data_IF_493656414966
#
_entry.id   IF_493656414966
#
_cell.length_a   1.000
_cell.length_b   1.000
_cell.length_c   1.000
_cell.angle_alpha   90.00
_cell.angle_beta   90.00
_cell.angle_gamma   90.00
#
_symmetry.space_group_name_H-M   'P 1'
#
loop_
_entity.id
_entity.type
_entity.pdbx_description
1 polymer ?
#
# COMPACT_ATOMS: atom_id res chain seq x y z
N UNK A 1 4.27 -1.65 22.29
CA UNK A 1 5.53 -2.85 22.02
C UNK A 1 5.96 -2.94 20.84
N UNK A 2 7.25 -3.11 20.95
CA UNK A 2 8.13 -3.75 19.11
C UNK A 2 7.72 -5.03 18.37
N UNK A 3 6.40 -5.44 17.96
CA UNK A 3 6.55 -6.79 17.53
C UNK A 3 7.65 -6.94 15.75
N UNK A 4 8.36 -8.19 16.21
CA UNK A 4 9.84 -8.43 15.41
C UNK A 4 8.86 -9.84 14.57
N UNK A 5 8.95 -9.58 13.15
CA UNK A 5 9.19 -10.36 12.49
C UNK A 5 10.14 -10.77 11.60
N UNK A 6 10.17 -12.39 11.55
CA UNK A 6 10.66 -13.28 10.50
C UNK A 6 10.56 -12.98 8.76
N UNK A 7 11.41 -12.39 8.41
CA UNK A 7 11.23 -12.35 6.86
C UNK A 7 12.23 -13.71 5.90
N UNK A 8 11.27 -14.55 5.19
CA UNK A 8 12.04 -15.57 4.61
C UNK A 8 11.99 -15.33 3.27
N UNK A 9 12.53 -15.87 1.84
CA UNK A 9 12.75 -15.59 0.80
C UNK A 9 13.42 -14.51 -0.37
N UNK A 10 13.60 -13.43 0.43
CA UNK A 10 14.16 -11.98 0.01
C UNK A 10 15.77 -12.95 -0.97
N UNK A 11 16.33 -13.66 -1.07
CA UNK A 11 17.39 -13.79 -1.98
C UNK A 11 16.75 -14.28 -2.80
N UNK A 12 16.05 -15.77 -2.63
CA UNK A 12 15.26 -16.22 -3.50
C UNK A 12 14.63 -14.93 -4.90
N UNK A 13 13.76 -13.91 -4.23
CA UNK A 13 13.42 -12.89 -4.83
C UNK A 13 14.18 -11.53 -5.43
N UNK A 14 15.13 -11.79 -4.64
CA UNK A 14 16.57 -10.98 -5.50
C UNK A 14 17.21 -11.64 -6.68
N UNK A 15 17.44 -12.91 -6.45
CA UNK A 15 17.68 -13.94 -7.87
C UNK A 15 17.15 -14.10 -8.98
N UNK A 16 15.91 -13.73 -9.07
CA UNK A 16 14.68 -13.97 -9.47
C UNK A 16 14.30 -12.41 -10.74
N UNK A 17 14.64 -11.44 -9.46
CA UNK A 17 15.13 -10.00 -10.06
C UNK A 17 15.70 -9.47 -11.18
N UNK A 18 16.95 -10.35 -10.80
CA UNK A 18 18.46 -10.36 -11.46
C UNK A 18 18.26 -11.23 -13.17
N UNK A 19 17.19 -12.40 -13.02
CA UNK A 19 16.98 -13.06 -14.39
C UNK A 19 15.84 -12.92 -15.20
N UNK A 20 15.31 -11.62 -14.73
CA UNK A 20 14.26 -10.68 -15.77
C UNK A 20 14.87 -9.75 -16.04
N UNK A 21 16.30 -9.08 -15.85
CA UNK A 21 16.72 -8.28 -15.84
C UNK A 21 16.17 -7.02 -16.25
N UNK A 22 15.20 -6.30 -16.47
CA UNK A 22 14.34 -5.31 -17.10
C UNK A 22 13.66 -4.49 -15.94
N UNK A 23 14.30 -3.71 -15.16
CA UNK A 23 14.16 -2.56 -14.33
C UNK A 23 13.01 -2.09 -14.37
N UNK A 24 12.27 -1.46 -15.35
CA UNK A 24 11.07 -1.22 -15.93
C UNK A 24 9.70 -2.45 -15.70
N UNK A 25 10.08 -3.58 -15.93
CA UNK A 25 9.37 -4.60 -15.57
C UNK A 25 9.27 -4.92 -13.81
N UNK A 26 10.15 -4.91 -12.87
CA UNK A 26 10.21 -5.41 -11.65
C UNK A 26 9.72 -3.86 -10.70
N UNK A 27 9.85 -3.03 -11.50
CA UNK A 27 8.98 -1.89 -10.91
C UNK A 27 7.48 -1.93 -10.84
N UNK A 28 7.24 -2.31 -12.08
CA UNK A 28 5.67 -2.64 -12.56
C UNK A 28 4.93 -3.84 -11.53
N UNK A 29 6.01 -4.67 -11.54
CA UNK A 29 5.38 -5.94 -10.62
C UNK A 29 6.01 -5.53 -8.62
N UNK A 30 6.34 -4.53 -8.84
CA UNK A 30 6.55 -4.74 -7.29
C UNK A 30 5.14 -3.15 -6.97
N UNK A 31 4.90 -2.22 -7.42
CA UNK A 31 3.44 -1.67 -7.42
C UNK A 31 2.52 -2.60 -7.31
N UNK A 32 2.30 -3.36 -8.13
CA UNK A 32 0.80 -4.43 -8.02
C UNK A 32 0.71 -5.33 -7.28
N UNK A 33 2.22 -5.79 -6.39
CA UNK A 33 1.72 -6.12 -5.48
C UNK A 33 1.33 -5.66 -3.99
N UNK A 34 2.29 -4.38 -3.99
CA UNK A 34 2.16 -2.96 -3.19
C UNK A 34 0.59 -2.82 -3.11
N UNK A 35 0.05 -2.62 -4.21
CA UNK A 35 -1.35 -2.16 -4.65
C UNK A 35 -2.70 -3.16 -4.26
N UNK A 36 -2.06 -4.50 -4.12
CA UNK A 36 -2.80 -5.71 -3.94
C UNK A 36 -2.94 -5.84 -2.04
N UNK A 37 -1.67 -5.55 -1.49
CA UNK A 37 -1.33 -5.54 0.13
C UNK A 37 -2.28 -4.12 0.45
N UNK A 38 -2.10 -2.91 -0.27
CA UNK A 38 -2.91 -1.98 -0.18
C UNK A 38 -4.46 -2.25 -0.09
N UNK A 39 -5.15 -2.69 -0.62
CA UNK A 39 -6.45 -2.81 -0.81
C UNK A 39 -7.25 -3.42 0.26
N UNK A 40 -7.10 -3.95 0.80
CA UNK A 40 -7.83 -4.57 2.03
C UNK A 40 -7.58 -3.66 3.01
N UNK A 41 -6.45 -2.88 3.05
CA UNK A 41 -6.70 -1.69 4.03
C UNK A 41 -7.41 -0.21 3.40
N UNK A 42 -7.72 0.10 2.31
CA UNK A 42 -8.48 1.07 1.86
C UNK A 42 -9.90 0.49 2.02
N UNK A 43 -10.20 -1.03 1.80
CA UNK A 43 -11.67 -1.42 2.17
C UNK A 43 -11.87 -1.09 3.22
N UNK A 44 -11.02 -1.71 4.42
CA UNK A 44 -11.76 -1.85 5.38
C UNK A 44 -11.76 0.19 5.94
N UNK A 45 -11.03 0.73 6.04
CA UNK A 45 -11.02 1.75 5.92
C UNK A 45 -12.67 2.64 5.17
N UNK A 46 -12.65 2.37 4.22
CA UNK A 46 -14.00 2.66 3.53
C UNK A 46 -15.34 2.46 4.45
N UNK A 47 -15.17 1.42 5.29
CA UNK A 47 -16.10 0.25 5.93
C UNK A 47 -16.58 0.83 6.77
N UNK A 48 -15.10 1.93 7.57
CA UNK A 48 -15.18 2.06 8.97
C UNK A 48 -15.63 4.06 8.93
N UNK A 49 -15.21 4.85 7.58
CA UNK A 49 -15.14 5.98 7.57
C UNK A 49 -16.89 6.07 7.65
N UNK A 50 -16.84 7.33 8.41
CA UNK A 50 -17.90 7.90 8.93
C UNK A 50 -18.78 8.48 7.21
N UNK A 51 -20.41 8.40 7.15
CA UNK A 51 -21.34 8.43 6.19
C UNK A 51 -22.36 9.84 6.01
N UNK A 52 -21.52 10.47 5.65
CA UNK A 52 -21.94 11.99 5.82
C UNK A 52 -22.53 12.06 4.42
N UNK A 53 -22.29 13.20 3.40
CA UNK A 53 -22.58 12.89 1.84
C UNK A 53 -21.92 12.02 1.08
N UNK A 54 -20.66 11.15 1.69
CA UNK A 54 -19.59 10.21 1.19
C UNK A 54 -18.82 10.15 0.77
N UNK A 55 -18.20 11.57 0.32
CA UNK A 55 -17.09 12.46 0.04
C UNK A 55 -15.82 11.76 0.16
N UNK A 56 -15.68 11.69 1.88
CA UNK A 56 -14.73 10.92 2.53
C UNK A 56 -14.37 9.71 2.22
N UNK A 57 -15.36 8.80 2.22
CA UNK A 57 -15.52 7.34 2.00
C UNK A 57 -14.86 7.15 0.75
N UNK A 58 -15.39 7.55 -0.23
CA UNK A 58 -15.51 7.30 -1.69
C UNK A 58 -13.96 8.31 -2.39
N UNK A 59 -13.00 8.88 -1.48
CA UNK A 59 -11.91 9.01 -1.72
C UNK A 59 -10.79 8.44 -1.45
N UNK A 60 -11.03 7.49 -0.39
CA UNK A 60 -10.12 6.66 0.15
C UNK A 60 -9.50 5.55 -1.27
N UNK A 61 -8.48 5.66 -1.13
CA UNK A 61 -7.90 4.88 -2.52
C UNK A 61 -6.13 4.29 -2.07
N UNK A 62 -5.42 3.43 -3.37
CA UNK A 62 -4.67 3.08 -3.26
C UNK A 62 -3.64 3.68 -4.13
N UNK A 63 -2.72 4.66 -3.90
CA UNK A 63 -2.12 5.24 -5.08
C UNK A 63 -0.69 5.64 -5.24
N UNK A 64 0.26 5.62 -5.79
CA UNK A 64 1.60 5.63 -5.98
C UNK A 64 1.97 7.04 -5.58
N UNK A 65 1.16 8.19 -5.82
CA UNK A 65 1.61 9.79 -5.63
C UNK A 65 0.14 10.09 -4.25
N UNK A 66 0.96 11.12 -3.83
CA UNK A 66 -0.20 11.74 -2.99
C UNK A 66 -0.88 12.32 -3.82
N UNK A 67 -1.73 13.36 -3.01
CA UNK A 67 -2.36 14.22 -3.65
C UNK A 67 -1.55 15.60 -3.50
N UNK A 68 -1.42 16.90 -4.40
CA UNK A 68 -1.14 18.20 -4.23
C UNK A 68 -0.53 18.63 -3.01
N UNK A 69 -1.64 18.74 -2.34
CA UNK A 69 -1.78 18.73 -0.21
C UNK A 69 -1.17 18.60 0.08
N UNK A 70 -0.77 17.09 -0.16
CA UNK A 70 -0.13 16.20 0.81
C UNK A 70 1.01 16.32 0.43
N UNK A 71 1.67 16.52 -0.76
CA UNK A 71 3.22 16.20 -1.39
C UNK A 71 3.84 17.10 -0.58
N UNK A 72 3.77 17.33 0.65
CA UNK A 72 4.63 17.88 1.30
C UNK A 72 6.22 17.51 1.06
N UNK A 73 7.28 18.38 1.36
CA UNK A 73 8.90 17.97 1.50
C UNK A 73 9.54 17.10 2.09
N UNK A 74 8.44 15.36 2.51
CA UNK A 74 8.70 14.20 2.58
C UNK A 74 9.58 13.10 1.80
N UNK A 75 9.93 13.51 0.73
CA UNK A 75 10.39 12.81 -0.75
C UNK A 75 9.72 11.01 -0.45
N UNK A 76 10.90 10.82 -1.55
CA UNK A 76 10.19 9.16 -1.12
C UNK A 76 10.70 8.54 -0.43
N UNK A 77 10.45 7.70 0.51
CA UNK A 77 11.48 7.04 1.65
C UNK A 77 11.82 5.71 1.35
N UNK A 78 11.18 5.18 0.18
CA UNK A 78 11.73 4.10 -0.45
C UNK A 78 11.23 4.25 -1.83
N UNK A 79 12.36 3.17 -3.31
CA UNK A 79 12.07 3.58 -4.28
C UNK A 79 10.88 2.91 -5.23
N UNK A 80 10.24 2.29 -4.34
CA UNK A 80 9.09 1.54 -4.84
C UNK A 80 8.01 2.34 -3.33
N UNK A 81 7.04 3.07 -3.58
CA UNK A 81 6.06 3.42 -2.28
C UNK A 81 4.68 3.42 -3.07
N UNK A 82 3.70 3.08 -1.78
CA UNK A 82 2.07 3.28 -2.15
C UNK A 82 1.41 3.60 -0.95
N UNK A 83 0.96 4.82 -1.44
CA UNK A 83 0.52 5.48 -0.35
C UNK A 83 -1.03 4.78 -0.08
N UNK A 84 -1.94 4.64 0.53
CA UNK A 84 -3.36 4.34 1.35
C UNK A 84 -3.90 5.19 2.03
N UNK A 85 -4.84 5.74 1.60
CA UNK A 85 -6.13 6.93 2.41
C UNK A 85 -6.05 7.59 1.62
N UNK A 86 -6.98 8.95 2.47
CA UNK A 86 -8.07 9.76 1.79
C UNK A 86 -7.74 10.51 0.90
N UNK A 87 -7.95 11.41 -0.26
CA UNK A 87 -7.65 11.85 -1.31
C UNK A 87 -7.54 13.36 -0.51
N UNK A 88 -7.75 14.65 -1.39
CA UNK A 88 -7.45 16.06 -0.75
C UNK A 88 -8.99 16.31 0.44
N UNK A 89 -8.93 15.32 1.09
CA UNK A 89 -9.75 16.01 2.22
C UNK A 89 -9.17 16.37 3.64
N UNK A 90 -8.91 17.79 3.80
CA UNK A 90 -8.61 18.14 5.16
C UNK A 90 -8.76 17.77 6.19
N UNK A 91 -10.49 17.77 6.17
CA UNK A 91 -11.01 17.06 7.13
C UNK A 91 -10.79 15.96 7.53
N UNK A 92 -10.43 15.03 6.67
CA UNK A 92 -9.77 13.57 7.05
C UNK A 92 -9.57 13.41 8.18
N UNK A 93 -8.65 14.19 8.18
CA UNK A 93 -7.33 14.27 9.70
C UNK A 93 -8.24 14.50 10.87
N UNK A 94 -9.00 15.35 10.47
CA UNK A 94 -9.27 15.81 11.99
C UNK A 94 -10.30 14.92 12.32
N UNK A 95 -11.20 14.50 11.22
CA UNK A 95 -12.17 13.21 11.46
C UNK A 95 -11.35 11.87 12.33
N UNK A 96 -10.46 11.22 11.56
CA UNK A 96 -9.56 10.32 12.50
C UNK A 96 -9.12 10.56 14.07
N UNK A 97 -8.26 11.83 14.10
CA UNK A 97 -8.21 11.72 15.48
C UNK A 97 -8.91 13.26 16.60
N UNK A 98 -10.15 13.45 15.85
CA UNK A 98 -10.70 14.26 16.47
C UNK A 98 -10.42 15.81 16.91
N UNK A 99 -11.12 16.78 17.45
CA UNK A 99 -10.35 18.21 17.78
C UNK A 99 -10.84 18.79 19.09
N UNK A 100 -10.85 19.74 19.45
CA UNK A 100 -11.39 20.29 21.04
C UNK A 100 -12.73 20.36 21.23
N UNK A 101 -13.22 20.45 20.11
CA UNK A 101 -14.60 20.47 19.82
C UNK A 101 -15.59 19.24 20.00
N UNK A 102 -14.98 18.30 18.76
CA UNK A 102 -15.41 17.03 18.25
C UNK A 102 -14.77 15.97 18.68
N UNK A 103 -15.64 14.37 19.00
CA UNK A 103 -14.68 13.23 18.90
C UNK A 103 -14.20 12.78 17.55
N UNK A 104 -12.88 11.93 18.33
CA UNK A 104 -12.27 11.36 16.85
C UNK A 104 -13.35 10.05 16.70
N UNK A 105 -13.23 10.11 15.13
CA UNK A 105 -14.03 8.69 14.32
C UNK A 105 -12.65 8.34 13.60
N UNK A 106 -11.60 7.61 14.10
CA UNK A 106 -10.95 6.60 13.52
C UNK A 106 -11.26 5.50 12.78
N UNK A 107 -11.03 5.68 11.38
CA UNK A 107 -11.15 4.51 10.59
C UNK A 107 -9.84 4.07 9.81
N UNK A 108 -8.56 5.19 9.32
CA UNK A 108 -7.55 4.93 9.11
C UNK A 108 -6.75 4.10 9.80
N UNK A 109 -6.30 4.26 11.16
CA UNK A 109 -5.66 3.04 12.20
C UNK A 109 -6.55 2.21 12.20
N UNK A 110 -7.64 1.70 12.30
CA UNK A 110 -8.53 0.53 12.78
C UNK A 110 -8.07 -0.17 11.44
N UNK A 111 -8.02 0.29 10.55
CA UNK A 111 -8.10 -0.31 9.31
C UNK A 111 -6.14 -0.81 8.89
N UNK A 112 -5.88 -0.35 9.18
CA UNK A 112 -3.96 -1.03 9.33
C UNK A 112 -4.11 -1.73 10.55
N UNK A 113 -4.66 -1.77 11.52
CA UNK A 113 -4.40 -2.86 12.79
C UNK A 113 -5.11 -4.24 12.06
N UNK A 114 -6.26 -4.23 11.62
CA UNK A 114 -7.08 -5.25 11.17
C UNK A 114 -6.48 -6.15 9.78
N UNK A 115 -6.08 -5.04 8.85
CA UNK A 115 -5.30 -5.92 7.93
C UNK A 115 -4.08 -5.72 7.65
N UNK A 116 -2.79 -5.15 8.29
CA UNK A 116 -1.55 -5.08 8.12
C UNK A 116 -0.94 -6.37 7.96
N UNK A 117 -1.38 -7.40 8.84
CA UNK A 117 -0.59 -8.81 8.23
C UNK A 117 -1.12 -9.46 6.99
N UNK A 118 -2.24 -9.12 6.63
CA UNK A 118 -3.54 -9.74 5.63
C UNK A 118 -2.37 -8.77 4.20
N UNK A 119 -1.86 -7.46 4.29
CA UNK A 119 -1.32 -6.98 3.43
C UNK A 119 -0.43 -7.07 3.20
N UNK A 120 0.84 -7.62 4.02
CA UNK A 120 2.08 -8.47 3.99
C UNK A 120 2.22 -10.15 2.84
N UNK A 121 0.65 -10.68 3.54
CA UNK A 121 0.54 -11.71 2.97
C UNK A 121 0.34 -11.80 1.83
N UNK A 122 -0.62 -10.69 0.89
CA UNK A 122 -0.93 -10.23 -0.11
C UNK A 122 0.17 -9.80 -1.11
N UNK A 123 0.98 -9.35 -0.51
CA UNK A 123 2.40 -8.58 -1.17
C UNK A 123 2.92 -9.47 -1.54
N UNK A 124 3.39 -10.77 -0.58
CA UNK A 124 4.49 -11.97 -0.43
C UNK A 124 4.04 -12.67 -1.63
N UNK A 125 2.43 -13.27 -1.49
CA UNK A 125 1.72 -13.84 -2.89
C UNK A 125 1.95 -13.43 -4.04
N UNK A 126 1.50 -11.89 -4.63
CA UNK A 126 1.55 -11.36 -5.86
C UNK A 126 2.42 -11.15 -5.79
N UNK A 127 4.03 -10.37 -5.51
CA UNK A 127 5.09 -10.45 -5.98
C UNK A 127 5.56 -12.10 -6.28
N UNK A 128 5.66 -13.27 -5.89
CA UNK A 128 5.78 -14.56 -6.06
C UNK A 128 5.19 -15.01 -7.49
N UNK A 129 3.92 -14.70 -7.09
CA UNK A 129 2.98 -15.01 -8.73
C UNK A 129 3.16 -14.08 -9.86
N UNK A 130 4.29 -12.76 -9.95
CA UNK A 130 4.25 -11.96 -11.18
C UNK A 130 5.84 -12.18 -11.13
N UNK A 131 6.15 -12.45 -10.34
CA UNK A 131 8.04 -12.49 -10.69
C UNK A 131 8.35 -14.08 -10.99
N UNK A 132 7.30 -14.76 -10.47
CA UNK A 132 7.22 -16.20 -11.56
C UNK A 132 6.37 -16.23 -13.13
N UNK A 133 5.47 -15.33 -12.78
CA UNK A 133 4.75 -14.81 -14.56
C UNK A 133 6.36 -14.41 -15.21
N UNK A 134 6.34 -13.41 -15.12
CA UNK A 134 8.06 -12.49 -15.67
C UNK A 134 9.01 -13.42 -16.13
N UNK A 135 9.88 -14.53 -15.19
CA UNK A 135 10.83 -14.79 -15.25
C UNK A 135 10.53 -16.18 -16.43
N UNK A 136 8.95 -16.83 -16.46
CA UNK A 136 8.44 -17.45 -17.63
C UNK A 136 8.59 -16.88 -18.53
N UNK A 137 8.77 -15.78 -18.78
CA UNK A 137 8.70 -15.12 -20.02
C UNK A 137 9.64 -14.23 -20.35
N UNK A 138 10.87 -14.11 -19.56
CA UNK A 138 12.35 -13.96 -19.96
C UNK A 138 12.77 -14.58 -20.90
N UNK A 139 13.83 -14.18 -22.03
CA UNK A 139 14.23 -14.46 -22.76
C UNK A 139 15.50 -15.47 -22.35
N UNK A 140 15.48 -17.03 -22.27
CA UNK A 140 16.22 -18.04 -21.89
C UNK A 140 17.63 -17.38 -22.80
N UNK A 141 18.38 -16.69 -21.76
CA UNK A 141 19.91 -16.17 -21.59
C UNK A 141 20.59 -17.05 -22.89
N UNK A 142 20.64 -16.02 -24.34
CA UNK A 142 21.59 -16.65 -25.20
C UNK A 142 23.17 -16.83 -24.14
#
# INVERSE_FOLDING_TARGET
MAETFKLTGMKELEQAFRQIGDVPKNRRIGFKALRAGGEPIAKAARSMAPVGEGDLRESIDVLPTLAPSQRGDRGAVAPLEMHVGPGQHPQAITQEFGTFKEPAQPYMRPAWESQRMTALDLIGATLGIEVTKAAAKAPKGR
#
